data_IF_888446058378
#
_entry.id   IF_888446058378
#
_cell.length_a   1.000
_cell.length_b   1.000
_cell.length_c   1.000
_cell.angle_alpha   90.00
_cell.angle_beta   90.00
_cell.angle_gamma   90.00
#
_symmetry.space_group_name_H-M   'P 1'
#
loop_
_entity.id
_entity.type
_entity.pdbx_description
1 polymer ?
#
# COMPACT_ATOMS: atom_id res chain seq x y z
N UNK A 1 13.75 -7.51 14.17
CA UNK A 1 12.68 -6.72 13.70
C UNK A 1 11.51 -6.82 14.38
N UNK A 2 10.61 -5.79 14.49
CA UNK A 2 9.49 -5.83 15.67
C UNK A 2 8.57 -5.45 14.87
N UNK A 3 7.11 -5.94 15.24
CA UNK A 3 6.22 -5.14 14.68
C UNK A 3 5.19 -4.30 15.68
N UNK A 4 5.05 -2.90 15.31
CA UNK A 4 4.36 -2.37 15.72
C UNK A 4 2.94 -2.63 15.91
N UNK A 5 2.01 -2.35 17.00
CA UNK A 5 0.31 -2.61 16.79
C UNK A 5 -0.29 -1.05 17.35
N UNK A 6 -0.85 -0.64 16.00
CA UNK A 6 -1.42 0.24 16.92
C UNK A 6 -3.01 0.82 16.67
N UNK A 7 -3.84 1.19 16.95
CA UNK A 7 -5.56 1.31 17.68
C UNK A 7 -5.51 2.84 16.39
N UNK A 8 -6.18 2.76 15.68
CA UNK A 8 -6.76 4.07 15.00
C UNK A 8 -8.40 4.22 15.48
N UNK A 9 -8.66 5.14 16.27
CA UNK A 9 -10.01 5.57 16.28
C UNK A 9 -10.09 6.83 15.12
N UNK A 10 -11.49 6.68 14.77
CA UNK A 10 -11.81 7.55 13.58
C UNK A 10 -12.54 8.71 14.06
N UNK A 11 -11.94 10.22 14.52
CA UNK A 11 -13.05 11.22 14.77
C UNK A 11 -13.41 12.10 13.84
N UNK A 12 -14.48 12.62 13.53
CA UNK A 12 -15.38 13.58 12.76
C UNK A 12 -14.64 13.66 11.55
N UNK A 13 -13.23 14.28 11.90
CA UNK A 13 -12.27 14.84 10.79
C UNK A 13 -11.30 14.53 10.66
N UNK A 14 -10.81 14.01 12.15
CA UNK A 14 -9.43 13.55 12.36
C UNK A 14 -9.12 12.29 12.95
N UNK A 15 -8.01 11.27 12.61
CA UNK A 15 -7.45 9.92 13.38
C UNK A 15 -7.06 10.16 15.16
N UNK A 16 -7.08 9.43 15.44
CA UNK A 16 -6.41 9.56 17.34
C UNK A 16 -5.58 7.89 16.64
N UNK A 17 -4.18 8.16 16.71
CA UNK A 17 -3.67 6.73 16.56
C UNK A 17 -2.77 6.69 18.08
N UNK A 18 -3.04 5.43 18.71
CA UNK A 18 -1.84 4.95 19.56
C UNK A 18 -1.50 3.46 19.65
N UNK A 19 0.12 3.42 20.19
CA UNK A 19 0.56 2.04 20.04
C UNK A 19 -0.11 1.24 21.33
N UNK A 20 -0.15 -0.07 20.82
CA UNK A 20 -0.93 -0.68 22.05
C UNK A 20 0.21 -1.58 22.33
N UNK A 21 1.13 -2.73 21.63
CA UNK A 21 1.71 -3.69 21.66
C UNK A 21 2.85 -3.17 20.59
N UNK A 22 4.11 -3.77 21.11
CA UNK A 22 5.08 -4.48 20.66
C UNK A 22 5.50 -6.03 20.54
N UNK A 23 5.45 -6.67 19.23
CA UNK A 23 5.73 -7.73 18.96
C UNK A 23 6.89 -8.44 17.88
N UNK A 24 7.30 -9.27 18.73
CA UNK A 24 8.47 -9.68 18.47
C UNK A 24 8.35 -11.73 18.11
N UNK A 25 7.74 -12.14 18.48
CA UNK A 25 8.00 -13.15 18.88
C UNK A 25 6.96 -14.53 18.10
N UNK A 26 6.36 -13.52 17.02
CA UNK A 26 5.71 -14.28 15.22
C UNK A 26 6.86 -15.61 15.25
N UNK A 27 5.93 -16.10 14.24
CA UNK A 27 6.55 -17.72 13.79
C UNK A 27 7.31 -17.25 11.87
N UNK A 28 6.20 -16.56 11.33
CA UNK A 28 6.57 -16.21 10.10
C UNK A 28 5.66 -14.90 9.74
N UNK A 29 6.38 -13.80 8.94
CA UNK A 29 6.05 -12.48 8.24
C UNK A 29 6.00 -12.65 7.00
N UNK A 30 4.89 -12.47 6.42
CA UNK A 30 5.63 -12.00 4.52
C UNK A 30 4.70 -10.37 5.03
N UNK A 31 5.68 -9.68 4.10
CA UNK A 31 5.48 -8.14 3.87
C UNK A 31 5.93 -7.57 2.60
N UNK A 32 4.55 -8.19 1.58
CA UNK A 32 4.68 -7.83 0.60
C UNK A 32 4.18 -6.32 0.00
N UNK A 33 5.71 -5.83 -0.94
CA UNK A 33 5.28 -4.34 -1.51
C UNK A 33 5.33 -4.63 -2.76
N UNK A 34 4.41 -3.82 -3.35
CA UNK A 34 3.74 -3.53 -4.90
C UNK A 34 3.94 -2.64 -5.17
N UNK A 35 4.55 -1.81 -6.54
CA UNK A 35 5.16 -0.90 -6.57
C UNK A 35 3.29 -0.17 -7.35
N UNK A 36 2.93 -1.06 -7.94
CA UNK A 36 1.68 -0.74 -8.78
C UNK A 36 0.06 -1.25 -8.05
N UNK A 37 0.55 -1.84 -7.16
CA UNK A 37 -0.67 -2.34 -6.47
C UNK A 37 -0.34 -1.79 -4.62
N UNK A 38 -1.68 -2.37 -4.22
CA UNK A 38 -1.77 -2.32 -2.72
C UNK A 38 -1.12 -3.03 -2.41
N UNK A 39 0.29 -3.36 -1.91
CA UNK A 39 0.86 -4.87 -1.26
C UNK A 39 0.05 -5.38 0.05
N UNK A 40 0.20 -6.12 0.91
CA UNK A 40 -0.01 -6.79 1.77
C UNK A 40 0.67 -7.36 3.10
N UNK A 41 0.43 -7.79 3.75
CA UNK A 41 1.27 -8.72 4.67
C UNK A 41 0.12 -10.06 5.04
N UNK A 42 1.32 -10.80 5.82
CA UNK A 42 0.39 -12.05 6.70
C UNK A 42 1.34 -12.44 7.92
N UNK A 43 1.26 -12.26 8.89
CA UNK A 43 1.83 -12.32 10.20
C UNK A 43 0.98 -13.96 10.96
N UNK A 44 2.31 -14.72 11.17
CA UNK A 44 1.76 -16.41 11.60
C UNK A 44 2.49 -16.37 12.57
N UNK A 45 1.52 -16.60 13.80
CA UNK A 45 1.57 -16.56 15.86
C UNK A 45 1.05 -17.45 15.93
N UNK A 46 1.59 -17.53 17.17
CA UNK A 46 0.90 -18.96 18.87
C UNK A 46 -0.02 -17.71 19.02
N UNK A 47 -1.51 -18.69 18.99
CA UNK A 47 -2.88 -17.61 19.48
C UNK A 47 -2.45 -18.01 20.99
N UNK A 48 -1.84 -17.11 21.41
CA UNK A 48 -2.09 -16.55 22.89
C UNK A 48 -3.33 -15.84 23.14
N UNK A 49 -3.76 -15.86 24.34
CA UNK A 49 -5.16 -14.42 24.97
C UNK A 49 -4.16 -13.35 24.95
N UNK A 50 -3.13 -13.19 24.80
CA UNK A 50 -2.57 -11.91 24.92
C UNK A 50 -2.59 -11.59 23.25
N UNK A 51 -1.72 -12.46 21.94
CA UNK A 51 -1.68 -12.49 20.87
C UNK A 51 -2.93 -12.37 20.18
N UNK A 52 -4.08 -13.07 20.71
CA UNK A 52 -5.57 -12.71 20.17
C UNK A 52 -6.46 -11.10 20.39
N UNK A 53 -5.88 -10.75 21.89
CA UNK A 53 -6.36 -9.25 21.84
C UNK A 53 -5.51 -8.24 21.43
N UNK A 54 -4.37 -8.46 21.30
CA UNK A 54 -3.22 -7.58 20.39
C UNK A 54 -3.93 -7.34 18.67
N UNK A 55 -4.31 -8.30 18.14
CA UNK A 55 -4.07 -8.79 16.57
C UNK A 55 -5.87 -8.21 16.64
N UNK A 56 -6.34 -7.18 16.21
CA UNK A 56 -7.73 -7.01 16.13
C UNK A 56 -7.90 -6.29 14.70
N UNK A 57 -9.12 -6.64 14.04
CA UNK A 57 -9.39 -6.15 12.79
C UNK A 57 -8.97 -4.56 12.77
N UNK A 58 -9.21 -4.22 12.12
CA UNK A 58 -8.85 -2.38 12.36
C UNK A 58 -7.83 -1.55 12.60
N UNK A 59 -6.71 -2.68 13.64
CA UNK A 59 -5.61 -2.15 13.88
C UNK A 59 -4.99 -2.14 12.61
N UNK A 60 -3.72 -0.91 13.08
CA UNK A 60 -2.67 -0.82 11.83
C UNK A 60 -1.35 -1.87 12.73
N UNK A 61 -0.70 -2.21 11.79
CA UNK A 61 0.73 -2.86 11.56
C UNK A 61 1.70 -2.32 11.44
N UNK A 62 3.20 -2.04 11.85
CA UNK A 62 3.44 -1.55 11.05
C UNK A 62 5.45 -2.38 11.43
N UNK A 63 6.11 -2.02 10.80
CA UNK A 63 7.73 -2.93 11.03
C UNK A 63 8.15 -1.61 11.75
N UNK A 64 9.54 -2.10 12.38
CA UNK A 64 10.47 -1.37 12.81
C UNK A 64 11.17 -0.42 11.98
N UNK A 65 11.67 -1.12 11.05
CA UNK A 65 12.65 -1.27 10.22
C UNK A 65 12.16 -0.15 8.79
N UNK A 66 10.55 -0.24 8.92
CA UNK A 66 10.38 0.14 7.48
C UNK A 66 8.51 1.26 8.31
N UNK A 67 9.19 2.47 7.73
CA UNK A 67 8.33 3.74 7.99
C UNK A 67 7.72 4.31 6.94
N UNK A 68 7.63 3.17 5.96
CA UNK A 68 6.41 3.88 5.00
C UNK A 68 5.22 3.01 4.62
N UNK A 69 5.26 1.91 5.43
CA UNK A 69 4.47 1.24 4.72
C UNK A 69 3.75 0.34 6.09
N UNK A 70 2.53 0.51 6.17
CA UNK A 70 0.84 0.38 7.18
C UNK A 70 0.18 -0.21 6.68
N UNK A 71 0.27 -1.70 7.26
CA UNK A 71 -0.80 -2.61 7.12
C UNK A 71 -1.98 -2.29 8.33
N UNK A 72 -3.11 -2.40 7.45
CA UNK A 72 -4.29 -2.63 7.97
C UNK A 72 -5.02 -4.00 8.48
N UNK A 73 -5.45 -4.69 9.41
CA UNK A 73 -5.80 -5.98 10.02
C UNK A 73 -7.05 -5.63 9.48
N UNK A 74 -7.41 -6.87 8.34
CA UNK A 74 -8.58 -7.21 7.54
C UNK A 74 -9.33 -8.32 7.99
N UNK A 75 -8.58 -10.00 8.25
CA UNK A 75 -8.94 -10.79 8.39
C UNK A 75 -7.86 -11.37 9.57
N UNK A 76 -9.17 -12.20 10.47
CA UNK A 76 -8.02 -12.99 11.29
C UNK A 76 -8.47 -14.57 11.57
N UNK A 77 -7.27 -15.48 11.29
CA UNK A 77 -8.36 -17.21 11.37
C UNK A 77 -7.25 -17.62 12.44
N UNK A 78 -7.54 -18.18 13.23
CA UNK A 78 -8.09 -19.27 14.48
C UNK A 78 -7.75 -20.56 14.07
N UNK A 79 -6.65 -21.17 14.39
CA UNK A 79 -6.37 -22.70 13.76
C UNK A 79 -5.87 -23.34 14.57
N UNK A 80 -6.31 -24.36 15.00
CA UNK A 80 -5.88 -25.64 15.99
C UNK A 80 -5.42 -26.56 15.38
N UNK A 81 -3.88 -27.06 15.47
CA UNK A 81 -3.33 -27.95 14.97
C UNK A 81 -3.34 -28.83 16.30
N UNK A 82 -3.01 -30.46 15.92
CA UNK A 82 -3.01 -31.57 17.40
C UNK A 82 -1.28 -31.12 17.24
N UNK A 83 -0.54 -31.40 16.35
CA UNK A 83 0.74 -31.17 16.34
C UNK A 83 1.18 -29.87 17.12
N UNK A 84 1.34 -28.82 16.10
CA UNK A 84 2.14 -27.83 16.57
C UNK A 84 0.77 -26.79 17.55
N UNK A 85 -0.34 -27.11 17.80
CA UNK A 85 -0.78 -26.01 19.05
C UNK A 85 -1.95 -25.24 18.05
N UNK A 86 -1.97 -24.40 18.95
CA UNK A 86 -3.51 -23.38 18.58
C UNK A 86 -2.30 -21.72 17.71
N UNK A 87 -2.63 -21.81 16.41
CA UNK A 87 -1.82 -20.27 15.56
C UNK A 87 -3.30 -19.27 15.02
N UNK A 88 -2.66 -18.34 15.13
CA UNK A 88 -3.16 -16.96 14.58
C UNK A 88 -2.68 -16.79 13.42
N UNK A 89 -3.65 -16.47 12.10
CA UNK A 89 -2.59 -15.75 11.17
C UNK A 89 -3.79 -14.38 10.84
N UNK A 90 -2.82 -13.44 10.52
CA UNK A 90 -3.54 -12.31 10.78
C UNK A 90 -3.07 -11.46 9.10
N UNK A 91 -4.05 -11.11 8.31
CA UNK A 91 -3.51 -11.04 6.77
C UNK A 91 -4.34 -9.20 6.78
N UNK A 92 -3.99 -8.81 6.24
CA UNK A 92 -4.54 -7.51 5.60
C UNK A 92 -3.54 -6.95 4.34
N UNK A 93 -3.81 -5.51 4.14
CA UNK A 93 -3.48 -4.84 3.52
C UNK A 93 -2.79 -3.86 3.67
N UNK A 94 -1.69 -2.83 3.08
CA UNK A 94 -1.32 -1.54 3.40
C UNK A 94 -2.26 -0.44 3.32
N UNK A 95 -2.09 0.55 4.09
CA UNK A 95 -3.00 1.38 3.86
C UNK A 95 -3.43 2.13 3.02
N UNK A 96 -3.33 2.42 1.80
CA UNK A 96 -3.57 2.42 0.26
C UNK A 96 -5.22 2.27 0.19
N UNK A 97 -5.36 0.39 0.70
CA UNK A 97 -6.18 0.12 0.57
C UNK A 97 -7.89 0.39 0.51
N UNK A 98 -7.79 1.56 1.62
CA UNK A 98 -8.69 2.55 2.27
C UNK A 98 -9.18 3.73 1.28
N UNK A 99 -8.74 3.86 -0.05
CA UNK A 99 -8.91 4.69 -1.12
C UNK A 99 -10.03 3.76 -2.09
N UNK A 100 -9.78 2.35 -1.67
CA UNK A 100 -11.09 1.29 -2.21
C UNK A 100 -12.36 1.93 -1.93
N UNK A 101 -12.59 2.11 -0.73
CA UNK A 101 -13.93 2.19 -0.17
C UNK A 101 -14.54 3.20 -0.46
N UNK A 102 -14.14 4.14 -1.74
CA UNK A 102 -14.23 5.08 -2.15
C UNK A 102 -14.33 5.04 -3.77
N UNK A 103 -15.07 5.82 -4.11
CA UNK A 103 -15.53 6.17 -5.97
C UNK A 103 -15.53 7.93 -6.43
N UNK A 104 -14.84 7.70 -7.47
CA UNK A 104 -15.14 9.11 -8.03
C UNK A 104 -16.56 9.97 -8.25
N UNK A 105 -16.80 10.55 -7.67
CA UNK A 105 -18.12 11.01 -8.26
C UNK A 105 -18.25 12.51 -7.63
N UNK A 106 -18.69 13.16 -8.43
CA UNK A 106 -19.43 13.57 -9.43
C UNK A 106 -18.18 13.09 -10.55
N UNK A 107 -18.30 13.20 -11.72
CA UNK A 107 -17.59 13.39 -12.74
C UNK A 107 -16.69 14.18 -12.64
N UNK A 108 -15.16 14.10 -13.10
CA UNK A 108 -14.13 15.22 -12.57
C UNK A 108 -13.38 15.63 -13.74
N UNK A 109 -13.47 16.21 -14.66
CA UNK A 109 -12.87 16.72 -15.67
C UNK A 109 -11.18 17.93 -15.17
N UNK A 110 -10.24 17.50 -15.47
CA UNK A 110 -9.26 17.74 -15.26
C UNK A 110 -8.19 18.34 -15.97
N UNK A 111 -7.36 19.33 -16.39
CA UNK A 111 -6.32 19.51 -16.58
C UNK A 111 -5.49 20.22 -15.84
N UNK A 112 -3.82 19.55 -16.20
CA UNK A 112 -2.89 20.11 -15.15
C UNK A 112 -1.81 19.12 -15.20
N UNK A 113 -0.83 19.13 -14.42
CA UNK A 113 -0.23 17.58 -13.90
C UNK A 113 -0.94 16.75 -13.64
N UNK A 114 -0.27 15.69 -13.42
CA UNK A 114 -0.43 14.28 -13.39
C UNK A 114 -1.24 14.74 -11.72
N UNK A 115 0.33 15.08 -10.73
CA UNK A 115 0.01 15.83 -9.37
C UNK A 115 -1.52 16.71 -9.28
N UNK A 116 -1.71 17.31 -9.98
CA UNK A 116 -2.73 18.38 -9.93
C UNK A 116 -4.16 17.99 -10.39
N UNK A 117 -4.31 16.38 -11.07
CA UNK A 117 -5.22 16.24 -11.15
C UNK A 117 -5.20 14.88 -10.09
N UNK A 118 -4.62 14.26 -9.31
CA UNK A 118 -4.50 13.36 -8.09
C UNK A 118 -4.72 13.86 -7.09
N UNK A 119 -4.37 15.15 -6.91
CA UNK A 119 -4.74 16.19 -5.83
C UNK A 119 -5.97 16.61 -5.72
N UNK A 120 -6.58 16.80 -6.98
CA UNK A 120 -8.09 17.22 -7.62
C UNK A 120 -9.19 15.90 -7.09
N UNK A 121 -8.91 14.92 -7.54
CA UNK A 121 -9.64 13.84 -7.52
C UNK A 121 -9.57 13.38 -6.06
N UNK A 122 -8.53 13.76 -5.20
CA UNK A 122 -8.38 13.17 -4.33
C UNK A 122 -9.01 14.00 -2.64
N UNK A 123 -8.77 15.21 -2.84
CA UNK A 123 -9.44 16.39 -2.30
C UNK A 123 -11.20 15.92 -2.78
N UNK A 124 -11.64 16.02 -4.05
CA UNK A 124 -13.13 16.05 -3.67
C UNK A 124 -13.92 14.78 -3.06
N UNK A 125 -12.98 13.60 -3.62
CA UNK A 125 -13.57 12.56 -3.00
C UNK A 125 -13.28 11.73 -1.92
N UNK A 126 -12.02 12.04 -0.97
CA UNK A 126 -11.17 11.37 -0.25
C UNK A 126 -11.54 12.97 1.00
N UNK A 127 -10.71 13.91 0.92
CA UNK A 127 -10.17 14.99 1.78
C UNK A 127 -11.76 15.65 2.14
N UNK A 128 -11.87 16.37 1.29
CA UNK A 128 -13.21 17.42 1.42
C UNK A 128 -14.96 16.92 0.80
N UNK A 129 -14.97 15.59 1.22
CA UNK A 129 -15.73 15.06 0.29
C UNK A 129 -17.32 15.42 1.73
N UNK A 130 -17.38 15.71 2.39
CA UNK A 130 -18.35 16.39 3.35
C UNK A 130 -18.46 14.92 3.78
N UNK A 131 -19.79 13.97 3.78
CA UNK A 131 -19.99 12.93 4.76
C UNK A 131 -18.98 11.26 4.39
N UNK A 132 -18.43 12.15 3.03
CA UNK A 132 -17.18 10.94 2.63
C UNK A 132 -16.21 10.71 2.54
N UNK A 133 -15.73 11.81 3.52
CA UNK A 133 -14.28 11.83 4.35
C UNK A 133 -13.49 10.81 4.67
N UNK A 134 -11.99 10.74 4.51
CA UNK A 134 -11.60 9.52 5.19
C UNK A 134 -11.09 10.53 6.13
N UNK A 135 -11.35 10.19 7.70
CA UNK A 135 -10.86 10.92 8.31
C UNK A 135 -8.97 11.21 8.56
N UNK A 136 -8.85 12.47 8.81
CA UNK A 136 -7.23 12.41 9.25
C UNK A 136 -6.59 12.28 7.29
N UNK A 137 -7.00 12.23 6.41
CA UNK A 137 -6.14 11.96 4.74
C UNK A 137 -6.10 13.40 4.39
N UNK A 138 -4.72 13.42 4.42
CA UNK A 138 -4.33 14.05 3.60
C UNK A 138 -3.32 13.80 2.48
N UNK A 139 -2.90 14.71 0.96
CA UNK A 139 -1.28 14.94 0.76
C UNK A 139 -0.41 14.71 1.44
N UNK A 140 0.76 13.56 0.84
CA UNK A 140 1.52 13.71 1.23
C UNK A 140 2.65 14.72 0.24
N UNK A 141 4.33 13.96 0.18
CA UNK A 141 4.82 14.40 -0.49
C UNK A 141 5.04 13.96 -1.95
N UNK A 142 5.09 14.67 -2.92
CA UNK A 142 5.18 14.46 -4.27
C UNK A 142 6.93 14.30 -4.95
N UNK A 143 7.04 13.04 -5.48
CA UNK A 143 8.54 13.35 -5.81
C UNK A 143 8.40 12.38 -7.59
N UNK A 144 9.28 12.85 -8.27
CA UNK A 144 9.61 12.35 -9.46
C UNK A 144 8.57 13.10 -10.68
N UNK A 145 9.25 13.65 -11.78
CA UNK A 145 9.35 14.79 -12.77
C UNK A 145 7.91 13.46 -13.74
N UNK A 146 7.51 12.20 -13.67
CA UNK A 146 6.33 11.76 -14.33
C UNK A 146 5.14 12.45 -13.60
N UNK A 147 5.15 12.81 -12.24
CA UNK A 147 3.97 13.44 -11.42
C UNK A 147 3.41 14.92 -12.21
N UNK A 148 5.18 15.66 -12.82
CA UNK A 148 4.80 16.92 -13.19
C UNK A 148 4.72 16.64 -14.60
N UNK A 149 4.11 15.65 -15.68
CA UNK A 149 3.81 15.81 -16.80
C UNK A 149 2.11 16.10 -17.06
N UNK A 150 2.01 17.16 -17.67
CA UNK A 150 0.87 17.50 -18.35
C UNK A 150 -0.32 16.40 -18.84
N UNK A 151 -1.65 16.36 -18.12
CA UNK A 151 -2.63 15.10 -18.93
C UNK A 151 -3.64 16.37 -19.14
N UNK A 152 -4.95 16.06 -19.92
CA UNK A 152 -6.14 16.38 -19.42
C UNK A 152 -7.35 14.79 -19.91
N UNK A 153 -7.54 14.65 -18.12
CA UNK A 153 -8.34 13.67 -18.28
C UNK A 153 -10.19 14.12 -17.75
N UNK A 154 -10.79 13.06 -17.87
CA UNK A 154 -11.85 12.53 -17.44
C UNK A 154 -12.40 11.55 -17.14
N UNK A 155 -12.57 11.71 -15.44
CA UNK A 155 -12.69 10.46 -14.71
C UNK A 155 -14.12 10.41 -14.23
N UNK A 156 -14.39 9.26 -13.96
CA UNK A 156 -16.21 8.86 -13.30
C UNK A 156 -16.21 7.41 -13.14
N UNK A 157 -16.82 7.29 -11.64
CA UNK A 157 -17.43 6.59 -11.13
C UNK A 157 -16.44 5.19 -10.94
N UNK A 158 -15.47 5.41 -11.26
CA UNK A 158 -14.09 4.04 -10.90
C UNK A 158 -13.78 4.34 -9.56
N UNK A 159 -13.39 3.17 -9.23
CA UNK A 159 -12.85 2.73 -7.71
C UNK A 159 -11.32 3.70 -7.16
N UNK A 160 -11.06 4.61 -6.37
CA UNK A 160 -10.19 5.87 -6.67
C UNK A 160 -8.97 4.76 -6.27
N UNK A 161 -8.83 3.86 -5.72
CA UNK A 161 -7.42 3.15 -5.46
C UNK A 161 -7.01 2.33 -7.15
N UNK A 162 -7.89 1.35 -8.42
CA UNK A 162 -7.72 1.29 -9.06
C UNK A 162 -7.41 2.10 -10.40
N UNK A 163 -8.18 2.73 -9.74
CA UNK A 163 -7.89 4.57 -10.97
C UNK A 163 -6.08 4.76 -10.68
N UNK A 164 -6.25 5.04 -9.32
CA UNK A 164 -4.56 5.40 -8.77
C UNK A 164 -3.92 5.03 -9.27
N UNK A 165 -3.82 3.17 -9.57
CA UNK A 165 -2.86 2.51 -9.72
C UNK A 165 -2.47 2.18 -11.05
N UNK A 166 -3.93 2.43 -11.70
CA UNK A 166 -3.34 1.86 -13.35
C UNK A 166 -2.64 3.53 -14.40
N UNK A 167 -3.55 4.72 -13.35
CA UNK A 167 -2.37 5.69 -13.70
C UNK A 167 -0.98 5.78 -13.67
N UNK A 168 -0.68 5.59 -12.02
CA UNK A 168 0.43 5.24 -11.87
C UNK A 168 1.37 4.23 -12.69
N UNK A 169 0.84 2.94 -13.14
CA UNK A 169 1.20 2.24 -14.21
C UNK A 169 1.72 3.02 -15.72
N UNK A 170 0.60 3.60 -15.79
CA UNK A 170 0.60 4.44 -17.33
C UNK A 170 1.11 5.76 -16.97
N UNK A 171 2.08 6.07 -15.91
CA UNK A 171 3.22 7.17 -15.89
C UNK A 171 4.54 7.23 -15.59
N UNK A 172 4.77 5.37 -14.90
CA UNK A 172 5.81 5.14 -14.27
C UNK A 172 6.25 6.06 -13.01
N UNK A 173 5.21 6.05 -12.05
CA UNK A 173 4.37 6.75 -11.04
C UNK A 173 3.84 5.67 -10.05
N UNK A 174 4.25 5.78 -8.83
CA UNK A 174 3.48 4.83 -7.55
C UNK A 174 2.92 5.69 -6.28
N UNK A 175 2.25 4.95 -5.71
CA UNK A 175 1.27 5.99 -5.06
C UNK A 175 1.31 5.37 -3.43
N UNK A 176 1.72 5.59 -2.31
CA UNK A 176 1.65 5.15 -0.77
C UNK A 176 0.83 5.65 0.21
N UNK A 177 0.28 5.52 1.25
CA UNK A 177 -0.33 5.96 2.08
C UNK A 177 0.43 5.33 3.22
N UNK A 178 0.80 6.28 4.17
CA UNK A 178 1.41 5.95 5.02
C UNK A 178 1.00 6.96 6.42
N UNK A 179 1.31 6.27 7.63
CA UNK A 179 0.87 6.92 8.66
C UNK A 179 2.17 8.15 9.25
N UNK A 180 1.44 9.03 9.68
CA UNK A 180 2.13 10.61 9.92
C UNK A 180 1.50 11.06 11.18
N UNK A 181 1.97 10.52 12.60
CA UNK A 181 1.61 10.66 13.68
C UNK A 181 0.09 10.49 13.72
N UNK A 182 -1.38 11.51 13.52
CA UNK A 182 -2.49 11.58 13.85
C UNK A 182 -3.07 11.62 12.55
N UNK A 183 -2.11 11.21 11.08
CA UNK A 183 -2.22 11.90 9.95
C UNK A 183 -1.95 10.34 8.78
N UNK A 184 -3.28 9.98 7.89
CA UNK A 184 -3.00 9.45 6.97
C UNK A 184 -2.42 10.52 5.56
N UNK A 185 -1.24 9.88 5.30
CA UNK A 185 -0.51 11.06 4.01
C UNK A 185 -0.30 10.24 2.88
N UNK A 186 -0.70 10.56 1.45
CA UNK A 186 -0.53 10.23 0.16
C UNK A 186 0.43 10.70 -0.12
N UNK A 187 1.50 9.81 -0.47
CA UNK A 187 2.73 10.05 -0.85
C UNK A 187 2.94 9.56 -2.92
N UNK A 188 3.23 10.69 -3.30
CA UNK A 188 3.46 9.99 -4.61
C UNK A 188 5.45 10.12 -5.08
N UNK A 189 5.00 8.92 -5.83
CA UNK A 189 6.61 9.19 -6.15
C UNK A 189 6.75 8.38 -7.33
N UNK A 190 8.47 8.46 -7.69
CA UNK A 190 8.65 7.58 -9.50
C UNK A 190 9.55 6.56 -9.08
N UNK A 191 9.62 5.32 -9.23
CA UNK A 191 10.66 4.22 -9.03
C UNK A 191 12.67 4.56 -9.26
N UNK A 192 13.19 4.08 -8.70
CA UNK A 192 14.44 4.57 -9.23
C UNK A 192 15.11 3.27 -10.08
N UNK A 193 15.38 3.52 -11.24
CA UNK A 193 15.74 2.82 -12.71
C UNK A 193 17.13 2.40 -12.04
N UNK A 194 17.34 0.90 -11.80
CA UNK A 194 18.78 0.01 -10.83
C UNK A 194 18.72 -0.78 -12.27
N UNK A 195 18.17 -0.83 -13.65
CA UNK A 195 18.52 -1.85 -14.37
C UNK A 195 19.77 -1.62 -15.30
N UNK A 196 20.60 -2.53 -15.86
CA UNK A 196 21.67 -2.44 -16.66
C UNK A 196 21.82 -0.76 -17.85
N UNK A 197 20.70 -0.63 -18.17
CA UNK A 197 20.43 0.03 -19.22
C UNK A 197 20.70 1.50 -18.84
N UNK A 198 20.91 1.77 -17.80
CA UNK A 198 21.63 3.22 -17.07
C UNK A 198 22.73 3.16 -15.94
N UNK A 199 23.29 4.34 -15.95
CA UNK A 199 24.65 4.32 -15.28
C UNK A 199 24.27 5.65 -14.54
N UNK A 200 23.20 6.40 -13.73
CA UNK A 200 23.33 6.84 -12.55
C UNK A 200 22.92 6.81 -11.53
N UNK A 201 22.47 5.10 -11.28
CA UNK A 201 22.28 4.68 -10.20
C UNK A 201 22.87 3.25 -9.76
N UNK A 202 22.74 2.70 -8.80
CA UNK A 202 23.78 1.55 -8.78
C UNK A 202 23.06 0.60 -9.49
N UNK A 203 23.68 -0.32 -10.00
CA UNK A 203 22.49 -1.68 -10.96
C UNK A 203 22.23 -2.38 -9.51
N UNK A 204 20.99 -3.61 -9.60
CA UNK A 204 20.79 -4.94 -9.10
C UNK A 204 20.77 -5.60 -9.76
N UNK A 205 21.93 -6.63 -9.65
CA UNK A 205 22.26 -7.31 -9.83
C UNK A 205 21.78 -9.06 -9.17
N UNK A 206 21.41 -10.16 -9.21
CA UNK A 206 21.06 -11.05 -8.68
C UNK A 206 21.86 -12.51 -9.76
N UNK A 207 22.09 -12.72 -8.50
CA UNK A 207 23.28 -13.83 -9.50
C UNK A 207 23.84 -14.90 -7.91
N UNK A 208 23.81 -16.23 -8.62
CA UNK A 208 24.19 -17.10 -7.50
C UNK A 208 25.92 -16.97 -6.92
N UNK A 209 26.08 -16.42 -7.20
CA UNK A 209 27.99 -15.33 -6.98
C UNK A 209 27.60 -14.65 -5.82
N UNK A 210 26.65 -13.68 -5.67
CA UNK A 210 26.16 -12.81 -4.71
C UNK A 210 25.22 -13.22 -3.39
N UNK A 211 25.47 -14.80 -3.25
CA UNK A 211 23.81 -15.65 -2.38
C UNK A 211 22.82 -14.52 -2.15
N UNK A 212 22.52 -14.35 -3.32
CA UNK A 212 21.10 -13.17 -3.36
C UNK A 212 20.00 -13.89 -4.62
N UNK A 213 20.30 -15.04 -5.26
CA UNK A 213 19.18 -15.96 -6.34
C UNK A 213 19.74 -17.17 -5.71
N UNK A 214 18.67 -17.52 -5.00
CA UNK A 214 17.68 -18.71 -4.74
C UNK A 214 17.58 -19.66 -5.61
N UNK A 215 16.61 -19.22 -6.57
CA UNK A 215 15.76 -20.05 -7.83
C UNK A 215 15.67 -18.67 -8.79
N UNK A 216 15.61 -19.38 -9.82
CA UNK A 216 15.05 -18.59 -11.02
C UNK A 216 14.09 -19.04 -12.45
N UNK A 217 13.56 -18.48 -12.54
CA UNK A 217 11.84 -19.13 -14.08
C UNK A 217 12.38 -18.29 -14.52
N UNK A 218 12.11 -18.56 -15.98
CA UNK A 218 11.77 -17.62 -16.81
C UNK A 218 10.56 -18.33 -17.83
N UNK A 219 9.64 -17.72 -18.19
CA UNK A 219 9.02 -18.33 -19.08
C UNK A 219 8.36 -17.13 -20.07
N UNK A 220 8.32 -17.41 -21.60
CA UNK A 220 7.81 -16.71 -22.63
C UNK A 220 6.71 -17.24 -23.21
N UNK A 221 5.39 -16.49 -23.29
CA UNK A 221 4.11 -17.02 -24.09
C UNK A 221 3.64 -15.69 -24.64
N UNK A 222 3.92 -15.98 -26.16
CA UNK A 222 3.17 -15.51 -27.51
C UNK A 222 1.50 -15.58 -27.23
N UNK A 223 0.87 -16.35 -26.55
CA UNK A 223 -0.19 -16.60 -26.88
C UNK A 223 -1.51 -15.33 -26.71
N UNK A 224 -0.93 -14.27 -26.20
CA UNK A 224 -1.71 -13.37 -26.02
C UNK A 224 -1.94 -11.88 -27.03
N UNK A 225 -0.30 -12.35 -27.89
CA UNK A 225 -0.18 -11.86 -28.81
C UNK A 225 -0.99 -11.23 -30.35
N UNK A 226 -1.59 -9.82 -30.08
CA UNK A 226 -2.40 -9.88 -31.20
C UNK A 226 -2.09 -8.71 -32.24
N UNK A 227 -1.60 -9.32 -33.49
CA UNK A 227 -0.81 -8.96 -34.29
C UNK A 227 -2.15 -8.11 -35.32
N UNK A 228 -2.07 -6.42 -34.67
CA UNK A 228 -3.10 -5.64 -36.11
C UNK A 228 -2.72 -5.64 -37.64
N UNK A 229 -2.73 -5.86 -38.49
CA UNK A 229 -2.89 -5.26 -39.29
C UNK A 229 -3.35 -4.33 -40.31
#
# INVERSE_FOLDING_TARGET
>A
MQLEIYSLIALKDQISVSLEAICDSYSSLLWDIEFYQCGCFEVYIAASPQNVSIFQRGRIVARSDDAQHFGIIESLQLETDAEKGDYLTVTGRFLACLLERRIIYPTITANGSYEDIVRKVLSRNVISAGIRNLPGFSMGTVSGDCWQKTARMQVSYDNILEWLYSLCETIGGSANVRLDGNALKCDLFSGTDRSLLQDENPHIVFSDAYNNLLSFSYAADDAVQKNFA
#
